data_IF_419571100227
#
_entry.id   IF_419571100227
#
_cell.length_a   1.000
_cell.length_b   1.000
_cell.length_c   1.000
_cell.angle_alpha   90.00
_cell.angle_beta   90.00
_cell.angle_gamma   90.00
#
_symmetry.space_group_name_H-M   'P 1'
#
loop_
_entity.id
_entity.type
_entity.pdbx_description
1 polymer ?
#
# COMPACT_ATOMS: atom_id res chain seq x y z
N UNK A 1 -10.52 -19.79 -13.97
CA UNK A 1 -11.27 -19.88 -14.69
C UNK A 1 -10.13 -19.40 -16.50
N UNK A 2 -9.87 -20.17 -17.28
CA UNK A 2 -9.38 -20.50 -18.40
C UNK A 2 -9.50 -19.17 -19.47
N UNK A 3 -8.18 -19.11 -19.99
CA UNK A 3 -7.95 -17.75 -20.72
C UNK A 3 -9.02 -18.07 -21.55
N UNK A 4 -9.56 -16.17 -21.99
CA UNK A 4 -9.96 -15.71 -23.15
C UNK A 4 -10.42 -14.01 -22.94
N UNK A 5 -9.48 -13.53 -21.98
CA UNK A 5 -9.48 -12.41 -22.20
C UNK A 5 -7.68 -12.11 -23.06
N UNK A 6 -7.96 -11.36 -24.25
CA UNK A 6 -6.83 -10.54 -24.96
C UNK A 6 -6.36 -9.67 -23.54
N UNK A 7 -5.05 -10.03 -23.34
CA UNK A 7 -4.45 -9.26 -22.45
C UNK A 7 -4.98 -7.69 -22.63
N UNK A 8 -5.99 -7.14 -22.05
CA UNK A 8 -6.44 -5.66 -21.85
C UNK A 8 -5.25 -5.03 -21.56
N UNK A 9 -4.69 -3.98 -22.23
CA UNK A 9 -3.85 -3.22 -21.38
C UNK A 9 -4.81 -1.76 -21.14
N UNK A 10 -4.07 -1.29 -20.11
CA UNK A 10 -4.51 -0.23 -19.55
C UNK A 10 -4.02 1.43 -19.49
N UNK A 11 -4.29 1.99 -20.08
CA UNK A 11 -3.76 3.56 -19.89
C UNK A 11 -4.18 4.30 -18.72
N UNK A 12 -3.48 3.35 -17.70
CA UNK A 12 -3.72 4.13 -16.05
C UNK A 12 -3.38 5.46 -15.81
N UNK A 13 -2.64 6.06 -16.87
CA UNK A 13 -2.44 7.65 -16.46
C UNK A 13 -3.74 8.47 -16.84
N UNK A 14 -4.56 7.49 -17.15
CA UNK A 14 -6.17 8.46 -17.50
C UNK A 14 -7.07 8.60 -16.42
N UNK A 15 -6.35 7.57 -15.39
CA UNK A 15 -6.86 7.92 -13.96
C UNK A 15 -6.56 9.19 -13.15
N UNK A 16 -5.40 10.04 -13.39
CA UNK A 16 -5.02 10.92 -12.76
C UNK A 16 -5.78 12.11 -13.22
N UNK A 17 -6.57 12.07 -14.23
CA UNK A 17 -7.66 13.23 -14.46
C UNK A 17 -9.24 12.99 -14.47
N UNK A 18 -9.14 10.83 -13.74
CA UNK A 18 -10.82 10.67 -14.16
C UNK A 18 -11.32 11.35 -12.80
N UNK A 19 -12.89 11.52 -12.63
CA UNK A 19 -14.16 11.89 -11.63
C UNK A 19 -13.80 10.60 -10.88
N UNK A 20 -13.55 9.38 -11.04
CA UNK A 20 -12.88 8.53 -9.84
C UNK A 20 -11.51 8.99 -9.01
N UNK A 21 -10.95 9.20 -9.39
CA UNK A 21 -9.72 9.73 -8.79
C UNK A 21 -10.40 10.79 -7.45
N UNK A 22 -11.67 11.88 -8.31
CA UNK A 22 -11.77 12.91 -7.23
C UNK A 22 -12.86 11.98 -5.87
N UNK A 23 -13.99 11.23 -7.04
CA UNK A 23 -14.97 10.43 -6.02
C UNK A 23 -14.21 9.46 -4.99
N UNK A 24 -13.05 9.10 -5.30
CA UNK A 24 -12.21 8.32 -4.36
C UNK A 24 -11.49 9.67 -2.91
N UNK A 25 -11.18 10.65 -2.95
CA UNK A 25 -10.54 11.73 -2.40
C UNK A 25 -11.80 12.18 -1.63
N UNK A 26 -12.71 12.07 -2.26
CA UNK A 26 -14.18 13.02 -1.63
C UNK A 26 -15.00 12.30 -0.23
N UNK A 27 -14.89 10.90 -0.76
CA UNK A 27 -14.87 10.16 -0.03
C UNK A 27 -14.08 9.78 1.61
N UNK A 28 -12.84 9.63 0.96
CA UNK A 28 -12.05 9.51 1.99
C UNK A 28 -11.73 10.81 3.07
N UNK A 29 -11.91 11.71 2.39
CA UNK A 29 -12.14 13.56 3.61
C UNK A 29 -13.82 13.19 4.24
N UNK A 30 -14.88 12.48 4.01
CA UNK A 30 -15.95 12.24 4.17
C UNK A 30 -15.47 11.16 5.78
N UNK A 31 -15.00 10.13 5.37
CA UNK A 31 -14.43 9.78 6.33
C UNK A 31 -13.76 10.38 7.65
N UNK A 32 -12.92 10.87 6.92
CA UNK A 32 -11.98 11.65 7.56
C UNK A 32 -12.50 13.18 8.68
N UNK A 33 -13.71 13.65 8.11
CA UNK A 33 -14.72 14.24 8.87
C UNK A 33 -15.56 13.27 10.25
N UNK A 34 -15.77 12.53 10.15
CA UNK A 34 -16.70 11.46 10.45
C UNK A 34 -15.91 11.27 11.84
N UNK A 35 -16.62 11.92 13.18
CA UNK A 35 -15.81 11.73 14.38
C UNK A 35 -16.48 10.06 15.35
N UNK A 36 -17.63 9.95 14.39
CA UNK A 36 -18.03 8.94 15.12
C UNK A 36 -17.63 7.23 14.58
N UNK A 37 -16.88 7.50 13.29
CA UNK A 37 -15.92 6.00 12.53
C UNK A 37 -15.17 5.71 13.93
N UNK A 38 -15.27 4.28 14.03
CA UNK A 38 -13.97 2.97 14.46
C UNK A 38 -12.96 3.27 13.63
N UNK A 39 -11.61 3.06 14.32
CA UNK A 39 -10.49 2.77 13.13
C UNK A 39 -11.00 1.66 12.11
N UNK A 40 -11.82 0.58 12.54
CA UNK A 40 -12.11 -0.35 11.26
C UNK A 40 -12.55 0.09 10.35
N UNK A 41 -12.99 1.37 10.08
CA UNK A 41 -13.75 1.71 9.09
C UNK A 41 -12.79 2.78 8.01
N UNK A 42 -12.04 2.83 8.73
CA UNK A 42 -10.20 3.66 7.72
C UNK A 42 -9.51 2.20 7.55
N UNK A 43 -9.53 1.30 8.35
CA UNK A 43 -8.54 -0.22 8.13
C UNK A 43 -9.42 -0.31 6.70
N UNK A 44 -10.84 -0.46 6.66
CA UNK A 44 -11.73 -1.14 5.54
C UNK A 44 -11.33 -0.23 4.23
N UNK A 45 -11.28 1.17 4.48
CA UNK A 45 -10.84 1.63 3.32
C UNK A 45 -9.50 1.70 2.95
N UNK A 46 -8.83 1.34 3.42
CA UNK A 46 -7.22 1.53 3.03
C UNK A 46 -6.41 0.07 2.63
N UNK A 47 -7.76 -0.65 3.18
CA UNK A 47 -7.28 -2.10 2.53
C UNK A 47 -7.96 -2.11 1.00
N UNK A 48 -9.42 -1.49 0.33
CA UNK A 48 -9.99 -1.66 -0.89
C UNK A 48 -9.16 -0.75 -1.19
N UNK A 49 -8.33 0.39 -1.52
CA UNK A 49 -7.53 1.98 -1.90
C UNK A 49 -6.55 1.57 -1.72
N UNK A 50 -5.76 0.36 -1.61
CA UNK A 50 -4.01 0.11 -0.81
C UNK A 50 -3.30 0.81 -1.80
N UNK A 51 -3.46 0.17 -2.95
CA UNK A 51 -2.52 0.80 -4.30
C UNK A 51 -2.72 2.35 -4.54
N UNK A 52 -3.39 2.88 -3.89
CA UNK A 52 -3.38 5.06 -3.83
C UNK A 52 -2.88 5.18 -2.48
N UNK A 53 -2.92 4.68 -1.18
CA UNK A 53 -2.55 5.22 0.17
C UNK A 53 -1.54 4.90 0.98
N UNK A 54 -1.16 3.32 0.51
CA UNK A 54 -0.32 3.19 1.61
C UNK A 54 0.88 3.47 1.27
N UNK A 55 1.41 2.66 -0.40
CA UNK A 55 2.85 2.91 -0.66
C UNK A 55 3.70 4.10 -0.33
N UNK A 56 4.81 3.98 0.33
CA UNK A 56 6.06 4.80 0.82
C UNK A 56 6.53 5.55 -0.10
N UNK A 57 7.08 5.02 -1.27
CA UNK A 57 8.18 5.25 -2.12
C UNK A 57 7.92 6.27 -3.20
N UNK A 58 8.91 6.91 -3.34
CA UNK A 58 8.31 8.01 -4.18
C UNK A 58 8.27 8.38 -5.76
N UNK A 59 7.97 9.38 -6.37
CA UNK A 59 7.27 9.02 -7.61
C UNK A 59 7.84 8.16 -8.55
N UNK A 60 9.29 8.19 -8.39
CA UNK A 60 9.99 7.17 -9.33
C UNK A 60 10.11 6.07 -9.41
N UNK A 61 9.65 5.55 -8.36
CA UNK A 61 10.00 3.50 -8.31
C UNK A 61 8.47 3.40 -7.89
N UNK A 62 7.92 2.32 -8.52
CA UNK A 62 6.35 2.14 -7.63
C UNK A 62 6.43 0.51 -8.15
N UNK A 63 7.15 -0.26 -7.47
CA UNK A 63 7.67 -1.55 -7.72
C UNK A 63 7.12 -2.27 -6.31
N UNK A 64 5.85 -1.72 -6.09
CA UNK A 64 5.46 -1.62 -4.31
C UNK A 64 4.05 -2.66 -4.52
N UNK A 65 4.51 -3.22 -3.28
CA UNK A 65 3.12 -4.22 -2.87
C UNK A 65 2.51 -3.70 -1.75
N UNK A 66 0.99 -3.90 -0.91
CA UNK A 66 0.82 -3.91 0.46
C UNK A 66 -0.10 -5.29 0.88
N UNK A 67 0.60 -5.41 1.69
CA UNK A 67 -0.35 -6.22 2.85
C UNK A 67 -0.93 -5.90 3.97
N UNK A 68 -2.07 -6.80 3.93
CA UNK A 68 -2.78 -6.41 5.17
C UNK A 68 -2.65 -7.34 6.66
N UNK A 69 -2.85 -6.88 7.65
CA UNK A 69 -3.24 -8.23 8.63
C UNK A 69 -1.78 -9.60 9.14
N UNK A 70 -0.82 -8.74 8.49
CA UNK A 70 0.37 -9.84 8.47
C UNK A 70 0.57 -10.27 10.13
N UNK A 71 0.50 -11.76 10.24
CA UNK A 71 0.79 -12.62 11.36
C UNK A 71 2.24 -12.53 11.97
N UNK A 72 2.95 -11.72 13.21
CA UNK A 72 4.26 -12.35 13.48
C UNK A 72 3.71 -13.34 14.10
N UNK A 73 4.04 -14.38 13.80
CA UNK A 73 3.94 -15.16 15.17
C UNK A 73 2.46 -15.71 15.29
N UNK A 74 1.90 -16.06 16.68
CA UNK A 74 0.66 -16.10 17.33
C UNK A 74 0.13 -14.84 17.94
N UNK A 75 0.89 -14.14 18.57
CA UNK A 75 0.56 -12.75 19.29
C UNK A 75 0.20 -11.70 18.55
N UNK A 76 0.66 -11.46 17.58
CA UNK A 76 0.90 -9.91 16.77
C UNK A 76 0.47 -9.72 15.60
N UNK A 77 -0.18 -9.48 15.35
CA UNK A 77 -0.81 -8.67 13.94
C UNK A 77 -0.90 -7.35 13.58
N UNK A 78 0.13 -7.16 12.68
CA UNK A 78 0.34 -5.65 11.88
C UNK A 78 -1.08 -5.51 11.24
N UNK A 79 -1.24 -3.82 11.28
CA UNK A 79 -2.42 -3.06 10.22
C UNK A 79 -2.39 -3.85 8.78
N UNK A 80 -0.99 -3.00 8.50
CA UNK A 80 -0.53 -2.77 6.77
C UNK A 80 0.85 -3.22 6.66
N UNK A 81 1.49 -3.50 5.78
CA UNK A 81 2.87 -3.65 5.72
C UNK A 81 2.84 -2.92 4.11
N UNK A 82 3.69 -2.00 3.77
CA UNK A 82 4.30 -1.06 2.49
C UNK A 82 5.53 -2.25 2.01
N UNK A 83 5.39 -2.57 1.44
CA UNK A 83 6.48 -3.68 0.41
C UNK A 83 7.21 -2.86 -0.56
N UNK A 84 8.37 -2.54 -0.42
CA UNK A 84 9.19 -1.39 -1.51
C UNK A 84 10.19 -2.66 -2.21
N UNK A 85 10.48 -2.78 -3.55
CA UNK A 85 11.12 -3.44 -4.38
C UNK A 85 12.46 -2.85 -4.08
N UNK A 86 13.39 -2.71 -3.67
CA UNK A 86 15.09 -2.18 -3.49
C UNK A 86 15.98 -3.06 -4.65
N UNK A 87 15.63 -3.78 -5.53
CA UNK A 87 16.47 -4.28 -6.69
C UNK A 87 17.49 -5.53 -5.91
N UNK A 88 18.69 -5.15 -5.97
CA UNK A 88 19.62 -5.77 -5.26
C UNK A 88 19.22 -6.25 -3.71
N UNK A 89 18.88 -5.33 -3.39
CA UNK A 89 18.72 -5.73 -1.50
C UNK A 89 17.36 -6.01 -1.40
N UNK A 90 16.80 -6.83 -2.46
CA UNK A 90 15.26 -6.81 -2.15
C UNK A 90 13.96 -6.87 -2.23
N UNK A 91 13.64 -6.94 -0.82
CA UNK A 91 12.23 -6.01 -0.80
C UNK A 91 12.89 -5.62 0.73
N UNK A 92 12.23 -4.19 0.86
CA UNK A 92 11.92 -3.21 2.09
C UNK A 92 10.66 -3.45 2.93
N UNK A 93 10.64 -3.53 4.00
CA UNK A 93 9.22 -3.57 4.51
C UNK A 93 8.94 -2.73 5.47
N UNK A 94 7.86 -1.21 5.17
CA UNK A 94 7.52 -0.66 6.16
C UNK A 94 6.21 -1.05 7.19
N UNK A 95 6.30 -1.77 8.36
CA UNK A 95 4.97 -2.08 9.21
C UNK A 95 4.16 -1.24 9.83
N UNK A 96 3.31 -0.76 9.72
CA UNK A 96 2.26 0.29 9.74
C UNK A 96 1.18 -0.41 10.80
N UNK A 97 1.22 0.34 12.21
CA UNK A 97 -0.19 0.40 12.80
C UNK A 97 -0.85 2.04 12.85
N UNK A 98 -2.12 1.80 12.47
CA UNK A 98 -3.31 3.08 12.52
C UNK A 98 -4.29 2.97 13.53
N UNK A 99 -3.89 4.04 14.45
CA UNK A 99 -4.52 4.54 15.26
C UNK A 99 -5.89 5.58 14.30
N UNK A 100 -6.97 6.06 15.26
CA UNK A 100 -7.79 6.87 15.18
C UNK A 100 -7.48 8.04 14.82
N UNK A 101 -8.28 9.09 13.52
CA UNK A 101 -7.61 10.26 13.30
C UNK A 101 -7.79 11.03 13.83
N UNK A 102 -8.90 11.12 14.83
CA UNK A 102 -9.18 12.24 16.23
C UNK A 102 -8.75 11.82 17.70
N UNK A 103 -7.43 11.13 17.90
CA UNK A 103 -6.74 10.71 18.83
C UNK A 103 -5.84 11.72 18.86
N UNK A 104 -5.98 12.52 19.97
CA UNK A 104 -4.55 13.35 20.69
C UNK A 104 -3.36 12.91 20.48
N UNK A 105 -2.15 12.88 19.67
CA UNK A 105 -1.13 12.96 20.25
C UNK A 105 -0.57 12.48 21.63
N UNK A 106 -0.99 13.90 22.14
CA UNK A 106 -0.41 14.00 23.53
C UNK A 106 -1.40 14.56 24.47
N UNK A 107 -0.99 14.35 25.61
CA UNK A 107 -2.22 14.69 27.08
C UNK A 107 -2.10 16.59 26.79
N UNK A 108 -2.76 17.41 27.99
CA UNK A 108 -2.52 18.80 28.34
C UNK A 108 -1.60 19.08 28.47
N UNK A 109 -1.07 17.81 29.63
CA UNK A 109 0.28 18.09 30.41
C UNK A 109 1.28 18.10 29.40
N UNK A 110 1.19 17.43 28.11
CA UNK A 110 2.15 17.45 27.13
C UNK A 110 3.09 16.50 27.13
N UNK A 111 2.45 15.29 28.14
CA UNK A 111 2.46 13.55 27.90
C UNK A 111 2.08 12.97 26.76
N UNK A 112 2.75 11.77 26.50
CA UNK A 112 2.23 10.78 25.53
C UNK A 112 0.92 10.53 25.14
N UNK A 113 -0.16 10.72 24.75
CA UNK A 113 -1.49 10.54 25.37
C UNK A 113 -1.71 8.50 25.05
N UNK A 114 -2.43 7.62 26.05
CA UNK A 114 -2.57 6.52 26.15
C UNK A 114 -2.44 5.80 24.92
N UNK A 115 -3.20 6.64 23.69
CA UNK A 115 -3.41 5.77 22.35
C UNK A 115 -2.03 6.25 21.61
N UNK A 116 -1.76 6.86 21.73
CA UNK A 116 -0.19 7.17 21.29
C UNK A 116 1.06 6.09 22.29
N UNK A 117 0.99 5.67 22.95
CA UNK A 117 1.43 4.79 24.07
C UNK A 117 1.31 3.21 23.91
N UNK A 118 -0.06 2.92 23.56
CA UNK A 118 -0.62 1.69 23.27
C UNK A 118 0.43 1.09 21.57
N UNK A 119 0.17 2.54 20.40
CA UNK A 119 0.64 2.01 19.33
C UNK A 119 2.11 2.37 19.15
N UNK A 120 2.83 2.62 20.45
CA UNK A 120 4.36 2.59 20.42
C UNK A 120 4.46 1.36 21.05
N UNK A 121 4.15 1.16 21.51
CA UNK A 121 4.14 -0.57 22.64
C UNK A 121 3.69 -1.82 21.72
N UNK A 122 2.70 -1.70 20.74
CA UNK A 122 2.58 -2.66 19.59
C UNK A 122 3.45 -2.57 18.60
N UNK A 123 4.27 -1.52 18.36
CA UNK A 123 5.49 -1.47 17.13
C UNK A 123 7.02 -2.06 18.11
N UNK A 124 7.14 -1.83 19.46
CA UNK A 124 7.90 -2.03 19.88
C UNK A 124 8.10 -3.25 20.04
N UNK A 125 6.79 -4.76 20.26
CA UNK A 125 6.16 -6.09 20.40
C UNK A 125 6.57 -6.11 19.02
N UNK A 126 6.39 -6.15 18.13
CA UNK A 126 6.78 -6.18 16.59
C UNK A 126 8.51 -6.15 16.86
N UNK A 127 8.92 -4.88 16.87
CA UNK A 127 10.63 -5.07 16.68
C UNK A 127 11.17 -6.07 18.10
N UNK A 128 10.99 -6.32 19.00
CA UNK A 128 11.48 -7.28 19.84
C UNK A 128 11.00 -8.48 18.78
N UNK A 129 9.94 -9.04 18.39
CA UNK A 129 9.42 -9.88 17.92
C UNK A 129 10.50 -10.52 16.86
N UNK A 130 10.53 -9.38 16.13
CA UNK A 130 11.77 -9.69 14.79
C UNK A 130 12.81 -10.01 15.10
N UNK A 131 13.40 -9.23 16.36
CA UNK A 131 14.60 -9.56 16.32
C UNK A 131 15.09 -11.32 17.29
N UNK A 132 14.09 -11.78 17.71
CA UNK A 132 14.00 -12.92 18.71
C UNK A 132 13.90 -14.10 17.67
N UNK A 133 12.81 -13.43 16.51
CA UNK A 133 12.89 -14.55 15.94
C UNK A 133 13.40 -14.34 14.33
N UNK A 134 14.28 -14.35 14.13
CA UNK A 134 14.86 -14.11 12.80
C UNK A 134 14.54 -14.97 11.41
N UNK A 135 14.91 -15.96 11.98
CA UNK A 135 14.66 -17.35 10.79
C UNK A 135 12.93 -16.94 10.37
N UNK A 136 12.01 -17.01 11.55
CA UNK A 136 10.97 -16.84 11.06
C UNK A 136 10.18 -15.88 10.47
N UNK A 137 11.04 -14.51 10.88
CA UNK A 137 10.52 -13.41 10.45
C UNK A 137 11.09 -13.57 8.71
N UNK A 138 12.28 -13.99 8.78
CA UNK A 138 12.60 -14.00 6.93
C UNK A 138 12.06 -14.79 6.36
N UNK A 139 11.52 -15.70 6.71
CA UNK A 139 10.41 -16.23 5.96
C UNK A 139 9.05 -15.74 5.68
N UNK A 140 8.75 -14.86 6.41
CA UNK A 140 7.31 -13.70 6.48
C UNK A 140 7.81 -12.62 5.94
N UNK A 141 8.83 -11.59 5.33
CA UNK A 141 9.53 -10.88 5.59
C UNK A 141 10.82 -11.51 4.68
N UNK A 142 10.52 -11.90 3.15
CA UNK A 142 11.39 -12.04 2.62
C UNK A 142 12.43 -11.05 2.26
N UNK A 143 13.54 -11.10 2.80
CA UNK A 143 14.43 -9.80 2.31
C UNK A 143 16.28 -10.33 2.53
N UNK A 144 17.09 -9.58 1.78
CA UNK A 144 18.55 -10.01 2.22
C UNK A 144 19.11 -9.66 3.54
N UNK A 145 18.89 -8.73 4.36
CA UNK A 145 19.35 -7.92 5.62
C UNK A 145 18.13 -7.57 6.04
N UNK A 146 17.26 -8.47 7.19
CA UNK A 146 16.25 -8.04 7.68
C UNK A 146 15.83 -7.07 8.70
N UNK A 147 17.28 -6.80 9.60
CA UNK A 147 17.02 -5.63 10.29
C UNK A 147 17.26 -3.90 9.46
N UNK A 148 17.84 -4.41 8.57
CA UNK A 148 18.06 -2.71 7.63
C UNK A 148 17.01 -2.78 6.94
N UNK A 149 16.27 -3.68 6.60
CA UNK A 149 14.85 -3.70 5.78
C UNK A 149 13.62 -3.66 6.38
N UNK A 150 13.16 -3.23 7.43
CA UNK A 150 12.29 -3.24 8.26
C UNK A 150 12.20 -1.95 8.95
N UNK A 151 11.11 -1.03 8.73
CA UNK A 151 11.07 -0.06 8.92
C UNK A 151 9.73 0.27 10.01
N UNK A 152 9.27 1.55 10.34
CA UNK A 152 7.99 1.10 11.37
C UNK A 152 7.35 2.49 11.76
N UNK A 153 6.47 2.48 11.10
CA UNK A 153 5.15 3.78 11.01
C UNK A 153 3.74 3.63 11.71
N UNK A 154 3.57 4.53 12.20
CA UNK A 154 2.37 4.85 13.02
C UNK A 154 1.23 5.93 12.58
N UNK A 155 0.31 5.76 12.01
CA UNK A 155 -0.74 6.69 11.87
C UNK A 155 -1.37 7.06 12.66
N UNK A 156 -1.51 8.27 13.18
CA UNK A 156 -2.29 8.50 14.44
C UNK A 156 -2.83 10.19 14.07
N UNK A 157 -4.58 10.28 14.57
CA UNK A 157 -4.12 11.81 14.63
C UNK A 157 -4.27 12.61 13.47
N UNK A 158 -4.49 13.82 13.81
CA UNK A 158 -4.71 15.04 12.11
C UNK A 158 -3.92 16.23 12.56
N UNK A 159 -3.13 16.37 11.51
CA UNK A 159 -1.84 17.93 11.24
C UNK A 159 -2.35 19.14 12.53
N UNK A 160 -3.65 19.45 12.38
CA UNK A 160 -4.56 20.36 12.98
C UNK A 160 -4.09 20.70 14.38
N UNK A 161 -3.87 19.66 14.99
CA UNK A 161 -3.28 19.45 16.12
C UNK A 161 -2.13 19.61 16.72
N UNK A 162 -1.02 20.05 15.62
CA UNK A 162 0.41 20.12 16.26
C UNK A 162 1.07 20.95 16.02
N UNK A 163 1.17 22.25 17.42
CA UNK A 163 1.82 23.19 17.40
C UNK A 163 3.47 23.25 17.79
N UNK A 164 4.50 23.96 17.26
CA UNK A 164 5.57 23.75 17.05
C UNK A 164 6.77 23.16 18.44
N UNK A 165 5.88 23.12 19.55
CA UNK A 165 6.98 22.45 20.30
C UNK A 165 6.60 21.06 20.49
N UNK A 166 5.18 20.39 20.13
CA UNK A 166 4.97 19.02 19.88
C UNK A 166 5.69 18.23 18.93
N UNK A 167 5.92 19.31 17.98
CA UNK A 167 6.59 18.39 16.73
C UNK A 167 8.07 17.89 16.99
N UNK A 168 8.67 19.04 18.12
CA UNK A 168 10.41 18.74 18.15
C UNK A 168 10.46 17.27 19.60
N UNK A 169 8.95 17.31 20.36
CA UNK A 169 9.31 16.30 21.34
C UNK A 169 8.68 15.07 20.18
N UNK A 170 7.89 14.83 19.15
CA UNK A 170 7.54 14.14 18.28
C UNK A 170 8.69 13.33 17.74
N UNK A 171 9.79 14.51 17.24
CA UNK A 171 11.11 13.96 16.45
C UNK A 171 11.80 12.99 17.44
N UNK A 172 12.14 13.69 18.65
CA UNK A 172 12.47 12.88 19.78
C UNK A 172 12.38 11.38 19.56
N UNK A 173 10.77 11.37 19.72
CA UNK A 173 10.43 9.95 20.19
C UNK A 173 10.49 9.08 19.21
N UNK A 174 10.28 9.75 17.55
CA UNK A 174 10.46 8.67 16.71
C UNK A 174 12.07 8.19 16.40
N UNK A 175 13.10 9.39 16.94
CA UNK A 175 14.48 8.71 16.86
C UNK A 175 14.45 7.75 18.18
N UNK A 176 14.07 8.04 19.12
CA UNK A 176 14.20 6.84 20.57
C UNK A 176 13.82 5.77 20.34
N UNK A 177 12.75 5.67 19.88
CA UNK A 177 11.64 4.66 19.26
C UNK A 177 11.89 3.91 18.11
N UNK A 178 12.96 4.52 17.14
CA UNK A 178 13.22 3.92 15.77
C UNK A 178 11.62 3.37 14.84
N UNK A 179 10.75 4.58 15.30
CA UNK A 179 10.09 4.52 14.61
C UNK A 179 8.88 5.75 13.92
N UNK A 180 8.63 6.28 12.57
CA UNK A 180 8.05 7.07 11.64
C UNK A 180 6.95 7.03 12.54
N UNK A 181 6.39 8.29 13.03
CA UNK A 181 4.59 8.53 13.47
C UNK A 181 4.19 9.79 12.35
N UNK A 182 3.27 9.78 11.45
CA UNK A 182 2.37 10.73 10.60
C UNK A 182 0.83 11.09 10.86
N UNK A 183 0.44 12.02 10.65
CA UNK A 183 -1.13 11.94 11.06
C UNK A 183 -1.74 10.97 9.33
N UNK A 184 -2.79 11.31 9.55
CA UNK A 184 -3.59 10.74 8.61
C UNK A 184 -3.66 11.82 6.72
N UNK A 185 -2.96 13.01 7.31
CA UNK A 185 -2.69 13.74 6.44
C UNK A 185 -1.80 13.77 5.36
N UNK A 186 -0.84 12.41 6.10
CA UNK A 186 0.57 12.00 5.00
C UNK A 186 -0.15 11.37 4.83
N UNK A 187 -1.48 10.21 4.57
CA UNK A 187 -1.83 9.43 3.52
C UNK A 187 -2.83 10.12 2.50
N UNK A 188 -3.39 11.29 2.72
CA UNK A 188 -3.88 12.04 2.16
C UNK A 188 -2.95 12.93 1.20
N UNK A 189 -1.61 13.14 1.55
CA UNK A 189 -0.79 13.78 0.58
C UNK A 189 0.21 12.95 -0.03
N UNK A 190 0.30 11.49 0.37
CA UNK A 190 0.61 10.37 -0.64
C UNK A 190 -0.36 10.00 -1.72
N UNK A 191 -1.28 10.05 -1.57
CA UNK A 191 -2.95 10.23 -2.49
C UNK A 191 -2.58 11.01 -3.93
N UNK A 192 -2.67 12.27 -2.99
CA UNK A 192 -2.58 13.40 -4.15
C UNK A 192 -1.21 13.79 -4.69
N UNK A 193 -0.13 13.29 -4.59
CA UNK A 193 1.12 13.48 -4.80
C UNK A 193 1.62 12.71 -5.79
N UNK A 194 0.32 11.37 -6.03
CA UNK A 194 0.76 10.67 -7.14
C UNK A 194 -0.04 10.57 -8.33
N UNK A 195 0.99 10.85 -9.08
CA UNK A 195 0.89 10.52 -10.37
C UNK A 195 0.89 8.89 -10.76
N UNK A 196 -0.13 8.48 -11.45
CA UNK A 196 -0.29 7.02 -12.34
C UNK A 196 0.00 7.20 -13.48
N UNK A 197 0.84 6.17 -13.87
CA UNK A 197 1.95 6.16 -15.79
C UNK A 197 1.15 4.56 -15.77
N UNK A 198 1.19 4.25 -17.00
CA UNK A 198 0.55 3.36 -17.81
C UNK A 198 1.73 1.79 -17.34
N UNK A 199 2.86 1.77 -17.13
CA UNK A 199 3.93 1.63 -16.89
C UNK A 199 4.36 2.15 -15.59
N UNK A 200 4.96 0.79 -15.13
CA UNK A 200 5.74 1.54 -13.82
C UNK A 200 7.49 1.19 -14.12
N UNK A 201 8.49 1.14 -13.57
CA UNK A 201 9.72 1.14 -14.20
C UNK A 201 10.00 -0.12 -12.67
N UNK A 202 9.79 -1.62 -13.77
CA UNK A 202 10.09 -2.88 -13.05
C UNK A 202 11.66 -2.98 -13.19
N UNK A 203 12.22 -3.02 -11.95
CA UNK A 203 14.30 -3.52 -11.78
C UNK A 203 13.94 -4.91 -12.53
N UNK A 204 15.20 -5.67 -13.02
CA UNK A 204 15.23 -6.55 -14.02
C UNK A 204 16.72 -7.01 -14.09
N UNK A 205 17.20 -7.67 -13.88
CA UNK A 205 18.75 -8.33 -13.88
C UNK A 205 18.39 -8.82 -15.75
N UNK A 206 19.88 -8.91 -15.63
CA UNK A 206 20.17 -9.36 -17.13
C UNK A 206 19.21 -10.57 -17.88
N UNK A 207 18.67 -10.37 -18.71
CA UNK A 207 18.06 -11.73 -19.32
C UNK A 207 16.43 -11.45 -18.82
N UNK A 208 15.67 -11.19 -17.66
CA UNK A 208 14.70 -11.08 -17.22
C UNK A 208 13.67 -10.25 -18.02
N UNK A 209 12.58 -10.58 -18.35
CA UNK A 209 11.75 -10.12 -18.89
C UNK A 209 10.40 -10.16 -18.67
N UNK A 210 9.83 -9.45 -18.39
CA UNK A 210 8.81 -8.64 -17.78
C UNK A 210 7.83 -8.04 -19.34
N UNK A 211 6.41 -8.47 -19.73
CA UNK A 211 5.78 -8.11 -20.51
C UNK A 211 5.13 -6.93 -20.38
N UNK A 212 4.84 -6.43 -21.68
CA UNK A 212 4.11 -4.88 -21.43
C UNK A 212 2.96 -5.25 -20.50
N UNK A 213 2.19 -6.28 -20.66
CA UNK A 213 1.10 -6.48 -20.32
C UNK A 213 1.28 -7.36 -18.96
N UNK A 214 1.92 -7.35 -18.06
CA UNK A 214 2.67 -8.32 -16.70
C UNK A 214 2.92 -6.42 -15.85
N UNK A 215 3.91 -5.81 -17.07
CA UNK A 215 3.89 -4.93 -16.21
C UNK A 215 2.38 -3.80 -15.91
N UNK A 216 1.66 -3.89 -16.48
CA UNK A 216 0.92 -2.76 -17.16
C UNK A 216 0.15 -3.48 -15.88
N UNK A 217 -0.49 -5.00 -15.79
CA UNK A 217 -1.63 -5.57 -14.83
C UNK A 217 -0.79 -5.12 -13.32
N UNK A 218 0.16 -5.45 -13.15
CA UNK A 218 1.01 -4.82 -11.99
C UNK A 218 1.01 -3.40 -11.55
N UNK A 219 0.78 -2.61 -12.52
CA UNK A 219 1.04 -1.20 -12.17
C UNK A 219 -0.35 -0.33 -12.08
N UNK A 220 -1.36 -1.14 -12.14
CA UNK A 220 -2.88 -1.08 -11.86
C UNK A 220 -2.74 -0.36 -10.24
N UNK A 221 -3.31 0.73 -10.13
CA UNK A 221 -3.63 1.53 -9.23
C UNK A 221 -5.15 1.22 -8.13
N UNK A 222 -6.16 -0.08 -8.95
CA UNK A 222 -7.00 -0.25 -7.87
C UNK A 222 -6.95 -1.98 -7.20
N UNK A 223 -5.62 -1.93 -6.97
CA UNK A 223 -5.07 -3.00 -6.21
C UNK A 223 -5.58 -3.44 -4.64
N UNK A 224 -6.45 -4.09 -4.11
CA UNK A 224 -6.24 -4.39 -2.40
C UNK A 224 -5.50 -4.44 -2.04
N UNK A 225 -5.26 -4.94 -0.94
CA UNK A 225 -4.24 -5.25 -0.04
C UNK A 225 -3.99 -6.66 0.20
N UNK A 226 -2.73 -7.49 -0.23
CA UNK A 226 -3.02 -8.39 -0.08
C UNK A 226 -3.16 -9.34 1.85
N UNK A 227 -4.13 -9.86 1.79
CA UNK A 227 -4.22 -10.43 3.08
C UNK A 227 -3.10 -11.76 3.82
N UNK A 228 -2.67 -11.67 4.83
CA UNK A 228 -1.61 -12.59 5.50
C UNK A 228 -1.74 -14.36 4.63
N UNK A 229 -2.97 -14.58 4.41
CA UNK A 229 -3.40 -16.23 3.89
C UNK A 229 -2.41 -15.78 2.31
N UNK A 230 -2.82 -14.84 1.48
CA UNK A 230 -2.35 -14.95 0.26
C UNK A 230 -0.54 -14.57 0.20
N UNK A 231 -0.44 -13.52 0.70
CA UNK A 231 1.02 -13.16 0.82
C UNK A 231 2.09 -14.42 1.13
N UNK A 232 1.08 -15.07 1.87
CA UNK A 232 2.32 -16.64 2.24
C UNK A 232 2.34 -17.76 0.93
N UNK A 233 1.04 -17.67 0.56
CA UNK A 233 0.87 -18.55 -0.36
C UNK A 233 1.93 -18.23 -1.60
N UNK A 234 2.22 -16.62 -1.58
CA UNK A 234 3.02 -16.49 -3.13
C UNK A 234 4.36 -16.46 -2.81
N UNK A 235 4.98 -15.93 -1.28
CA UNK A 235 6.48 -16.32 -0.98
C UNK A 235 6.86 -17.40 -0.91
N UNK A 236 6.04 -18.85 -0.54
CA UNK A 236 6.04 -19.85 -0.73
C UNK A 236 6.48 -20.47 -2.23
N UNK A 237 6.02 -20.06 -2.77
CA UNK A 237 6.44 -19.97 -4.87
C UNK A 237 7.44 -19.11 -5.06
N UNK A 238 7.77 -18.04 -4.01
CA UNK A 238 8.49 -17.19 -4.88
C UNK A 238 10.04 -17.43 -5.27
N UNK A 239 10.45 -17.41 -6.39
CA UNK A 239 12.14 -17.50 -7.10
C UNK A 239 13.20 -17.49 -5.20
N UNK A 240 14.36 -18.38 -5.19
CA UNK A 240 15.04 -18.32 -3.68
C UNK A 240 16.03 -17.13 -3.67
N UNK A 241 15.88 -16.43 -4.68
CA UNK A 241 16.79 -15.36 -4.87
C UNK A 241 16.20 -13.82 -4.44
N UNK A 242 16.69 -12.94 -3.65
CA UNK A 242 16.20 -12.16 -3.02
C UNK A 242 16.39 -10.79 -3.66
N UNK A 243 17.07 -10.45 -4.88
CA UNK A 243 16.81 -9.25 -5.86
C UNK A 243 16.09 -9.44 -6.84
N UNK A 244 15.79 -8.09 -7.29
CA UNK A 244 14.53 -8.24 -8.46
C UNK A 244 13.18 -8.68 -8.06
N UNK A 245 13.05 -8.84 -6.90
CA UNK A 245 11.86 -9.47 -6.76
C UNK A 245 10.68 -9.79 -7.18
N UNK A 246 10.54 -8.76 -7.79
CA UNK A 246 8.99 -7.98 -8.14
C UNK A 246 9.03 -8.99 -9.86
N UNK A 247 10.31 -8.19 -10.84
CA UNK A 247 10.21 -8.53 -11.96
C UNK A 247 10.64 -10.20 -11.87
N UNK A 248 11.13 -11.01 -10.90
CA UNK A 248 11.61 -12.36 -11.03
C UNK A 248 10.26 -13.25 -10.46
N UNK A 249 8.98 -12.77 -9.81
CA UNK A 249 7.98 -13.50 -9.30
C UNK A 249 6.74 -12.67 -9.38
N UNK A 250 7.00 -11.28 -10.74
CA UNK A 250 5.70 -11.11 -11.26
C UNK A 250 4.38 -11.59 -11.41
N UNK A 251 4.50 -12.98 -12.37
CA UNK A 251 3.66 -14.42 -12.72
C UNK A 251 3.09 -14.04 -11.14
N UNK A 252 3.12 -14.69 -10.05
CA UNK A 252 2.90 -14.97 -8.73
C UNK A 252 2.30 -14.32 -8.33
N UNK A 253 3.28 -13.05 -8.28
CA UNK A 253 2.19 -11.76 -7.93
C UNK A 253 0.63 -11.27 -8.49
N UNK A 254 0.66 -11.53 -9.66
CA UNK A 254 -0.21 -11.25 -10.47
C UNK A 254 -1.40 -12.48 -10.39
N UNK A 255 -1.30 -13.31 -10.46
CA UNK A 255 -2.07 -14.72 -9.67
C UNK A 255 -2.78 -14.14 -8.44
N UNK A 256 -2.10 -13.83 -7.67
CA UNK A 256 -2.78 -13.70 -6.16
C UNK A 256 -3.43 -11.76 -6.36
N UNK A 257 -3.46 -11.19 -7.54
CA UNK A 257 -3.64 -10.10 -7.08
C UNK A 257 -5.14 -9.43 -7.31
N UNK A 258 -5.54 -8.33 -6.70
CA UNK A 258 -7.18 -8.83 -6.47
C UNK A 258 -7.68 -7.01 -6.57
N UNK A 259 -8.68 -6.29 -6.88
CA UNK A 259 -8.87 -5.23 -7.20
C UNK A 259 -10.57 -5.08 -6.60
N UNK A 260 -10.25 -3.88 -6.43
CA UNK A 260 -11.76 -2.68 -5.40
C UNK A 260 -12.52 -3.15 -6.49
N UNK A 261 -14.25 -2.77 -6.01
CA UNK A 261 -14.94 -2.74 -6.63
C UNK A 261 -15.45 -1.24 -7.48
N UNK A 262 -14.20 -0.44 -7.25
CA UNK A 262 -14.62 0.62 -8.21
C UNK A 262 -14.01 0.97 -9.65
N UNK A 263 -12.73 -0.47 -9.60
CA UNK A 263 -12.27 -0.58 -10.95
C UNK A 263 -13.11 -0.92 -12.43
N UNK A 264 -14.24 -1.82 -12.12
CA UNK A 264 -15.02 -1.57 -13.04
C UNK A 264 -16.13 0.16 -13.39
N UNK A 265 -16.15 0.73 -12.41
CA UNK A 265 -16.30 2.22 -12.71
C UNK A 265 -15.38 2.80 -13.57
N UNK A 266 -14.43 2.61 -13.17
CA UNK A 266 -12.80 3.45 -14.17
C UNK A 266 -13.09 2.69 -15.41
N UNK A 267 -13.07 1.89 -15.93
CA UNK A 267 -12.88 0.76 -17.04
C UNK A 267 -14.02 1.25 -17.92
N UNK A 268 -15.82 1.45 -17.24
CA UNK A 268 -16.60 1.87 -18.76
C UNK A 268 -16.19 3.30 -18.60
N UNK A 269 -15.50 4.62 -17.35
CA UNK A 269 -15.61 5.79 -17.73
C UNK A 269 -14.87 6.06 -18.76
N UNK A 270 -13.51 4.87 -18.29
CA UNK A 270 -12.40 4.95 -18.99
C UNK A 270 -12.41 4.92 -20.90
N UNK A 271 -13.23 3.71 -21.57
CA UNK A 271 -13.94 3.53 -22.95
C UNK A 271 -15.00 4.07 -23.47
N UNK A 272 -15.33 5.14 -22.60
CA UNK A 272 -16.54 5.98 -23.40
C UNK A 272 -15.28 7.22 -23.67
N UNK A 273 -14.42 7.31 -22.76
CA UNK A 273 -13.53 8.51 -22.55
C UNK A 273 -12.74 8.98 -23.79
N UNK A 274 -12.96 8.02 -25.26
CA UNK A 274 -12.14 7.81 -26.15
C UNK A 274 -10.71 7.26 -26.23
N UNK A 275 -10.47 6.78 -24.96
CA UNK A 275 -9.27 6.00 -24.65
C UNK A 275 -9.12 4.30 -25.21
N UNK A 276 -8.92 4.12 -26.84
CA UNK A 276 -9.12 3.20 -27.59
C UNK A 276 -8.47 2.04 -27.08
N UNK A 277 -7.48 1.66 -26.55
CA UNK A 277 -7.05 0.58 -25.95
C UNK A 277 -7.98 -0.49 -25.24
N UNK A 278 -9.12 0.20 -25.07
CA UNK A 278 -9.69 -0.34 -23.73
C UNK A 278 -11.39 -0.79 -23.83
N UNK A 279 -11.62 -0.66 -25.33
CA UNK A 279 -12.99 -1.47 -25.37
C UNK A 279 -13.35 -2.95 -26.34
N UNK A 280 -14.03 -3.81 -25.92
CA UNK A 280 -14.28 -5.02 -26.08
C UNK A 280 -15.24 -4.87 -27.50
N UNK A 281 -15.03 -5.53 -28.36
CA UNK A 281 -15.81 -5.33 -29.27
C UNK A 281 -17.08 -5.40 -29.38
N UNK A 282 -17.71 -5.92 -28.33
CA UNK A 282 -19.24 -5.75 -27.65
C UNK A 282 -19.42 -4.23 -26.86
N UNK A 283 -18.60 -4.12 -26.19
CA UNK A 283 -18.17 -2.07 -25.75
C UNK A 283 -18.73 -1.28 -27.14
N UNK A 284 -17.91 -1.35 -28.31
CA UNK A 284 -17.90 -0.53 -29.58
C UNK A 284 -19.33 -0.41 -29.68
N UNK A 285 -20.10 -1.48 -30.06
CA UNK A 285 -21.27 -2.00 -30.39
C UNK A 285 -22.41 -1.43 -29.66
N UNK A 286 -22.49 -1.00 -28.21
CA UNK A 286 -23.00 -0.54 -27.10
C UNK A 286 -23.48 0.87 -27.44
N UNK A 287 -22.07 1.69 -27.83
CA UNK A 287 -21.65 3.28 -27.91
C UNK A 287 -22.09 3.76 -28.99
N UNK A 288 -21.72 2.78 -30.64
CA UNK A 288 -22.60 2.76 -32.02
C UNK A 288 -24.03 2.73 -32.18
N UNK A 289 -24.80 2.49 -31.13
CA UNK A 289 -26.18 2.08 -31.32
C UNK A 289 -27.06 2.96 -30.83
N UNK A 290 -26.25 4.49 -29.91
CA UNK A 290 -27.05 5.59 -29.71
C UNK A 290 -26.62 6.76 -30.06
#
# INVERSE_FOLDING_TARGET
MPMEKAEKLYAWKNFNRSPIKKQILDKWMQLLGDKSLKEQAYQVFLRNHAGMFIPQGGPTFREQLVLEKIRLGGDYITDFISVDSDRSDGFKFTLIEIESPHSNLFTNEGLCSNRLQKALKQVEDWQHWIQDNKDTASRILPTEDLLYSVEYLIIIGRREEDKDLRRSKLKLLERQKNVKIRSFDHLTDVFLSRSYDSYTKISKSSGETVSKEQNNQFTNPFYIAYPDKEWRSMTNKFKKSLFHMVSRNIEVILEHRSYNTILPDYEKWACINGNNEFCSVDDQFILNSR
#
